data_IF_591256896554
#
_entry.id   IF_591256896554
#
_cell.length_a   1.000
_cell.length_b   1.000
_cell.length_c   1.000
_cell.angle_alpha   90.00
_cell.angle_beta   90.00
_cell.angle_gamma   90.00
#
_symmetry.space_group_name_H-M   'P 1'
#
loop_
_entity.id
_entity.type
_entity.pdbx_description
1 polymer ?
#
# COMPACT_ATOMS: atom_id res chain seq x y z
N UNK A 1 -20.23 18.82 -12.63
CA UNK A 1 -20.47 18.98 -13.84
C UNK A 1 -19.26 17.62 -14.22
N UNK A 2 -19.90 16.65 -14.77
CA UNK A 2 -18.69 15.44 -15.08
C UNK A 2 -18.67 15.37 -16.73
N UNK A 3 -17.37 16.15 -17.40
CA UNK A 3 -17.26 16.22 -18.88
C UNK A 3 -17.82 14.47 -19.82
N UNK A 4 -18.57 15.14 -20.50
CA UNK A 4 -18.85 13.68 -20.98
C UNK A 4 -17.55 13.44 -22.10
N UNK A 5 -17.31 12.14 -21.55
CA UNK A 5 -16.02 11.37 -21.84
C UNK A 5 -16.19 10.85 -23.25
N UNK A 6 -17.36 10.18 -23.68
CA UNK A 6 -17.68 9.72 -24.94
C UNK A 6 -16.28 8.52 -24.68
N UNK A 7 -16.16 8.27 -25.49
CA UNK A 7 -14.87 7.01 -26.14
C UNK A 7 -13.85 6.63 -25.16
N UNK A 8 -13.19 8.16 -23.82
CA UNK A 8 -12.11 7.93 -23.25
C UNK A 8 -13.02 7.30 -21.93
N UNK A 9 -14.39 7.39 -21.80
CA UNK A 9 -14.66 6.99 -20.10
C UNK A 9 -14.21 5.43 -19.93
N UNK A 10 -14.26 4.52 -20.75
CA UNK A 10 -13.76 3.26 -20.42
C UNK A 10 -12.18 3.28 -20.02
N UNK A 11 -11.31 4.21 -20.84
CA UNK A 11 -9.82 4.47 -20.50
C UNK A 11 -10.02 5.22 -19.65
N UNK A 12 -10.23 6.19 -19.21
CA UNK A 12 -9.94 6.67 -17.91
C UNK A 12 -10.65 6.10 -16.73
N UNK A 13 -11.62 5.46 -16.82
CA UNK A 13 -11.93 4.81 -15.80
C UNK A 13 -10.93 3.24 -15.09
N UNK A 14 -10.45 2.94 -16.22
CA UNK A 14 -9.68 1.93 -16.21
C UNK A 14 -8.03 2.24 -15.74
N UNK A 15 -7.73 3.17 -16.12
CA UNK A 15 -6.53 3.91 -15.79
C UNK A 15 -6.80 4.48 -14.31
N UNK A 16 -7.88 4.75 -13.43
CA UNK A 16 -8.20 5.25 -12.43
C UNK A 16 -7.92 3.67 -11.17
N UNK A 17 -8.68 2.82 -11.91
CA UNK A 17 -8.81 1.47 -11.27
C UNK A 17 -7.39 1.22 -11.27
N UNK A 18 -6.59 0.82 -11.93
CA UNK A 18 -5.69 0.38 -12.64
C UNK A 18 -4.22 1.18 -11.01
N UNK A 19 -4.56 2.33 -11.48
CA UNK A 19 -3.64 3.33 -10.21
C UNK A 19 -4.40 3.59 -9.26
N UNK A 20 -5.66 3.00 -8.53
CA UNK A 20 -5.73 2.57 -7.20
C UNK A 20 -5.62 1.23 -6.89
N UNK A 21 -5.54 0.08 -7.74
CA UNK A 21 -4.93 -1.05 -7.29
C UNK A 21 -3.23 -1.19 -7.09
N UNK A 22 -2.54 -0.29 -8.15
CA UNK A 22 -1.11 0.11 -7.34
C UNK A 22 -1.14 0.61 -5.85
N UNK A 23 -1.86 1.58 -5.74
CA UNK A 23 -1.61 2.78 -4.39
C UNK A 23 -1.85 1.54 -3.26
N UNK A 24 -3.53 0.52 -3.58
CA UNK A 24 -3.74 -0.37 -2.15
C UNK A 24 -2.31 -1.43 -2.33
N UNK A 25 -1.68 -1.74 -3.35
CA UNK A 25 -0.61 -2.83 -3.54
C UNK A 25 0.39 -2.23 -2.95
N UNK A 26 1.09 -0.76 -2.76
CA UNK A 26 1.94 -0.41 -2.65
C UNK A 26 1.89 -0.25 -0.57
N UNK A 27 0.87 0.36 -0.22
CA UNK A 27 -0.04 0.02 0.62
C UNK A 27 0.27 -1.03 1.65
N UNK A 28 -0.08 -2.06 1.26
CA UNK A 28 -0.43 -3.67 1.86
C UNK A 28 1.20 -3.79 1.80
N UNK A 29 2.32 -3.48 0.92
CA UNK A 29 3.58 -4.25 0.90
C UNK A 29 4.07 -3.30 1.74
N UNK A 30 3.56 -1.95 2.40
CA UNK A 30 4.31 -1.14 3.09
C UNK A 30 4.35 -1.23 4.79
N UNK A 31 3.07 -2.09 4.73
CA UNK A 31 2.58 -2.40 6.21
C UNK A 31 3.25 -3.94 6.49
N UNK A 32 2.91 -4.35 5.54
CA UNK A 32 4.14 -6.03 5.67
C UNK A 32 5.78 -5.53 6.13
N UNK A 33 5.94 -4.78 5.49
CA UNK A 33 7.62 -4.48 5.64
C UNK A 33 7.71 -3.82 7.06
N UNK A 34 6.59 -2.94 7.79
CA UNK A 34 6.48 -2.19 8.80
C UNK A 34 6.22 -3.61 9.76
N UNK A 35 5.76 -4.18 10.05
CA UNK A 35 5.43 -4.97 10.88
C UNK A 35 6.51 -6.32 11.10
N UNK A 36 6.74 -6.49 9.91
CA UNK A 36 8.38 -6.92 9.90
C UNK A 36 9.89 -6.70 10.78
N UNK A 37 9.60 -5.49 10.57
CA UNK A 37 10.11 -4.48 10.72
C UNK A 37 10.67 -4.57 12.58
N UNK A 38 9.22 -3.89 12.93
CA UNK A 38 8.88 -4.53 14.56
C UNK A 38 9.04 -5.15 15.03
N UNK A 39 8.40 -6.86 14.83
CA UNK A 39 8.80 -7.85 14.91
C UNK A 39 10.61 -8.31 15.26
N UNK A 40 11.58 -7.52 14.50
CA UNK A 40 12.56 -7.60 14.51
C UNK A 40 13.14 -6.59 15.53
N UNK A 41 12.79 -5.58 15.83
CA UNK A 41 13.31 -4.43 17.20
C UNK A 41 12.61 -5.10 18.28
N UNK A 42 11.19 -5.91 17.99
CA UNK A 42 10.91 -6.36 19.67
C UNK A 42 11.53 -7.75 19.94
N UNK A 43 12.08 -8.29 19.40
CA UNK A 43 13.12 -9.21 19.75
C UNK A 43 14.63 -8.68 20.16
N UNK A 44 14.81 -7.81 19.73
CA UNK A 44 16.63 -6.90 20.22
C UNK A 44 16.01 -6.20 21.33
N UNK A 45 15.11 -5.83 21.64
CA UNK A 45 14.46 -4.97 22.54
C UNK A 45 14.28 -6.10 24.03
N UNK A 46 13.50 -7.51 23.55
CA UNK A 46 13.64 -8.43 24.63
C UNK A 46 15.04 -9.09 24.97
N UNK A 47 15.62 -9.05 24.26
CA UNK A 47 17.11 -9.70 24.38
C UNK A 47 17.88 -8.59 25.61
N UNK A 48 17.63 -7.04 25.44
CA UNK A 48 18.54 -6.01 26.12
C UNK A 48 17.73 -6.50 27.20
N UNK A 49 16.06 -6.35 27.37
CA UNK A 49 15.64 -6.25 28.88
C UNK A 49 15.99 -7.49 29.96
N UNK A 50 17.15 -8.55 29.46
CA UNK A 50 16.96 -10.28 30.09
C UNK A 50 18.60 -10.19 30.37
N UNK A 51 19.34 -9.28 30.15
CA UNK A 51 20.81 -9.18 29.97
C UNK A 51 20.67 -7.98 31.54
#
# INVERSE_FOLDING_TARGET
>A
MIPDLGKYAGTVLSAYGVSLVLIVALVLVSVWRARRVRAALDEVERRRKSA
#
